data_IF_438523281245
#
_entry.id   IF_438523281245
#
_cell.length_a   1.000
_cell.length_b   1.000
_cell.length_c   1.000
_cell.angle_alpha   90.00
_cell.angle_beta   90.00
_cell.angle_gamma   90.00
#
_symmetry.space_group_name_H-M   'P 1'
#
loop_
_entity.id
_entity.type
_entity.pdbx_description
1 polymer ?
#
# COMPACT_ATOMS: atom_id res chain seq x y z
N UNK A 1 -16.98 -2.99 -3.60
CA UNK A 1 -16.46 -3.23 -4.95
C UNK A 1 -14.96 -4.46 -5.00
N UNK A 2 -14.80 -4.84 -5.81
CA UNK A 2 -13.62 -6.03 -6.39
C UNK A 2 -12.71 -4.95 -7.02
N UNK A 3 -11.32 -4.89 -6.29
CA UNK A 3 -10.22 -5.15 -6.50
C UNK A 3 -9.50 -6.15 -6.84
N UNK A 4 -8.31 -5.93 -8.44
CA UNK A 4 -7.82 -7.31 -8.53
C UNK A 4 -6.85 -6.93 -9.49
N UNK A 5 -5.45 -7.60 -9.34
CA UNK A 5 -3.86 -6.80 -9.69
C UNK A 5 -3.89 -8.03 -10.87
N UNK A 6 -3.61 -7.07 -11.72
CA UNK A 6 -2.99 -8.04 -13.12
C UNK A 6 -1.95 -6.96 -13.95
N UNK A 7 -1.42 -7.85 -14.52
CA UNK A 7 0.22 -7.53 -15.23
C UNK A 7 0.08 -5.78 -16.03
N UNK A 8 -1.31 -5.44 -16.43
CA UNK A 8 -1.51 -3.80 -16.61
C UNK A 8 -1.84 -3.02 -15.53
N UNK A 9 -1.85 -3.44 -14.15
CA UNK A 9 -2.03 -2.25 -12.61
C UNK A 9 -3.53 -3.16 -12.13
N UNK A 10 -4.00 -2.23 -11.23
CA UNK A 10 -4.75 -2.55 -10.22
C UNK A 10 -6.08 -2.29 -11.03
N UNK A 11 -7.42 -3.23 -11.22
CA UNK A 11 -8.29 -3.49 -11.70
C UNK A 11 -9.35 -2.87 -10.92
N UNK A 12 -10.02 -1.83 -11.02
CA UNK A 12 -11.12 -1.61 -9.88
C UNK A 12 -12.26 -0.64 -10.99
N UNK A 13 -13.58 -1.56 -11.05
CA UNK A 13 -14.70 -0.57 -11.24
C UNK A 13 -14.64 -0.51 -13.15
N UNK A 14 -14.24 -1.62 -13.98
CA UNK A 14 -13.75 -0.80 -14.90
C UNK A 14 -12.37 -0.21 -15.51
N UNK A 15 -11.83 0.38 -14.37
CA UNK A 15 -10.88 0.88 -14.93
C UNK A 15 -9.63 0.30 -14.54
N UNK A 16 -8.32 0.17 -15.50
CA UNK A 16 -7.04 -0.28 -14.89
C UNK A 16 -6.30 0.84 -14.70
N UNK A 17 -6.08 0.67 -13.51
CA UNK A 17 -4.83 1.98 -12.74
C UNK A 17 -3.86 1.59 -12.60
N UNK A 18 -2.44 1.76 -13.32
CA UNK A 18 -1.35 2.14 -13.77
C UNK A 18 -0.55 1.76 -11.64
N UNK A 19 0.24 0.78 -11.49
CA UNK A 19 0.63 0.78 -10.10
C UNK A 19 2.17 0.30 -10.24
N UNK A 20 2.43 0.51 -8.87
CA UNK A 20 3.70 -0.39 -8.76
C UNK A 20 3.77 -1.62 -7.77
N UNK A 21 4.56 -2.40 -7.42
CA UNK A 21 4.59 -3.42 -6.22
C UNK A 21 5.50 -3.94 -5.51
N UNK A 22 6.07 -4.35 -4.82
CA UNK A 22 6.85 -5.03 -4.08
C UNK A 22 8.44 -5.14 -5.01
N UNK A 23 9.65 -4.90 -4.67
CA UNK A 23 10.57 -4.71 -5.49
C UNK A 23 11.24 -6.69 -5.65
N UNK A 24 10.64 -7.38 -4.60
CA UNK A 24 10.66 -8.64 -4.32
C UNK A 24 9.68 -9.28 -5.53
N UNK A 25 8.35 -8.53 -6.68
CA UNK A 25 7.69 -9.21 -6.80
C UNK A 25 6.34 -9.59 -5.67
N UNK A 26 5.79 -10.81 -6.76
CA UNK A 26 4.21 -11.20 -5.84
C UNK A 26 4.63 -12.41 -5.15
N UNK A 27 4.55 -12.42 -3.68
CA UNK A 27 5.01 -14.16 -3.38
C UNK A 27 3.96 -14.73 -2.51
N UNK A 28 4.05 -16.24 -2.44
CA UNK A 28 3.04 -16.94 -1.51
C UNK A 28 3.49 -16.92 -0.14
N UNK A 29 4.68 -17.02 0.30
CA UNK A 29 5.13 -17.02 1.15
C UNK A 29 6.20 -16.03 1.72
N UNK A 30 5.15 -14.68 1.72
CA UNK A 30 5.79 -13.79 2.31
C UNK A 30 6.63 -13.26 3.60
N UNK A 31 7.32 -12.40 3.56
CA UNK A 31 7.95 -12.75 4.77
C UNK A 31 8.47 -11.38 5.03
N UNK A 32 8.87 -10.70 6.56
CA UNK A 32 9.21 -9.62 6.58
C UNK A 32 10.49 -9.01 6.12
N UNK A 33 10.68 -7.97 5.82
CA UNK A 33 11.58 -6.96 4.89
C UNK A 33 12.19 -8.05 3.63
N UNK A 34 11.45 -8.87 2.74
CA UNK A 34 11.72 -9.41 1.42
C UNK A 34 11.60 -8.79 0.45
N UNK A 35 10.55 -7.38 0.99
CA UNK A 35 10.19 -6.36 -0.28
C UNK A 35 9.03 -7.27 -1.19
N UNK A 36 8.49 -8.29 -1.00
CA UNK A 36 7.58 -8.65 -2.24
C UNK A 36 5.88 -7.95 -1.35
N UNK A 37 5.14 -8.51 -2.50
CA UNK A 37 3.77 -8.33 -2.46
C UNK A 37 3.07 -9.04 -2.19
N UNK A 38 2.16 -9.53 -1.26
CA UNK A 38 1.75 -11.02 -0.77
C UNK A 38 0.54 -11.60 -1.83
N UNK A 39 0.60 -12.34 -2.12
CA UNK A 39 -0.60 -13.27 -3.02
C UNK A 39 -1.29 -13.69 -2.14
N UNK A 40 -2.80 -13.33 -3.12
CA UNK A 40 -3.99 -13.74 -2.17
C UNK A 40 -5.13 -12.72 -2.57
N UNK A 41 -6.20 -13.44 -1.77
CA UNK A 41 -7.31 -12.61 -1.79
C UNK A 41 -7.09 -11.70 -0.02
N UNK A 42 -7.33 -10.18 -0.14
CA UNK A 42 -7.01 -9.71 0.78
C UNK A 42 -8.41 -8.24 0.97
N UNK A 43 -8.60 -8.03 2.10
CA UNK A 43 -9.89 -6.95 2.27
C UNK A 43 -9.27 -5.54 2.53
N UNK A 44 -9.82 -4.06 2.21
CA UNK A 44 -9.21 -3.08 2.47
C UNK A 44 -10.19 -2.78 4.00
N UNK A 45 -9.26 -2.65 4.92
CA UNK A 45 -10.17 -2.24 6.33
C UNK A 45 -10.19 -1.07 6.69
N UNK A 46 -9.21 -0.25 6.25
CA UNK A 46 -9.29 1.55 6.91
C UNK A 46 -8.78 2.27 5.39
N UNK A 47 -8.94 3.79 6.02
CA UNK A 47 -8.40 4.76 4.86
C UNK A 47 -7.69 5.92 5.76
N UNK A 48 -6.80 5.72 5.46
CA UNK A 48 -5.56 6.98 6.68
C UNK A 48 -5.54 8.06 5.66
N UNK A 49 -5.68 9.18 5.97
CA UNK A 49 -5.44 10.69 5.42
C UNK A 49 -4.60 11.40 6.01
N UNK A 50 -4.26 12.39 5.67
CA UNK A 50 -3.44 13.61 5.81
C UNK A 50 -3.99 14.82 5.71
N UNK A 51 -4.73 14.86 7.07
CA UNK A 51 -5.49 16.25 6.85
C UNK A 51 -4.61 17.73 6.70
N UNK A 52 -3.73 18.33 6.97
CA UNK A 52 -3.39 19.45 6.62
C UNK A 52 -2.95 18.89 5.18
N UNK A 53 -3.11 18.18 4.35
CA UNK A 53 -2.38 17.75 3.04
C UNK A 53 -3.76 18.00 2.00
N UNK A 54 -4.68 17.33 2.68
CA UNK A 54 -5.77 17.15 1.58
C UNK A 54 -7.08 17.04 2.36
N UNK A 55 -8.43 17.45 2.00
CA UNK A 55 -9.54 16.95 2.80
C UNK A 55 -9.97 16.00 2.80
N UNK A 56 -11.01 15.38 3.93
CA UNK A 56 -11.49 13.98 4.04
C UNK A 56 -11.63 13.32 2.61
N UNK A 57 -10.90 12.30 2.58
CA UNK A 57 -11.17 11.88 1.08
C UNK A 57 -12.65 10.84 1.02
N UNK A 58 -13.13 10.43 2.49
CA UNK A 58 -14.41 9.37 2.17
C UNK A 58 -14.87 9.62 3.61
N UNK A 59 -16.11 9.34 4.31
CA UNK A 59 -16.69 9.48 5.36
C UNK A 59 -15.77 8.56 6.27
N UNK A 60 -15.80 7.70 5.96
CA UNK A 60 -14.84 6.20 6.78
C UNK A 60 -13.21 6.55 6.84
N UNK A 61 -12.67 7.38 6.47
CA UNK A 61 -11.15 8.43 6.52
C UNK A 61 -10.94 8.40 7.94
N UNK A 62 -9.88 7.98 8.93
CA UNK A 62 -9.32 8.58 9.71
C UNK A 62 -8.13 9.22 9.57
N UNK A 63 -7.37 10.55 10.10
CA UNK A 63 -6.32 11.16 10.30
C UNK A 63 -5.77 10.50 10.39
N UNK A 64 -4.19 10.90 9.71
CA UNK A 64 -2.72 10.63 10.70
C UNK A 64 -2.58 11.66 11.20
N UNK A 65 -2.18 11.58 12.57
CA UNK A 65 -2.11 12.75 13.49
C UNK A 65 -0.55 12.70 13.68
N UNK A 66 0.05 13.70 14.45
CA UNK A 66 1.35 13.88 14.71
C UNK A 66 1.37 13.11 15.87
N UNK A 67 2.89 12.06 15.82
CA UNK A 67 3.30 10.61 16.34
C UNK A 67 2.34 9.18 16.02
N UNK A 68 1.39 9.11 14.87
CA UNK A 68 1.11 7.94 14.79
C UNK A 68 2.29 7.54 13.96
N UNK A 69 2.32 5.89 14.21
CA UNK A 69 3.75 5.19 13.82
C UNK A 69 3.05 4.13 13.33
N UNK A 70 3.58 2.88 12.29
CA UNK A 70 3.13 1.58 12.45
C UNK A 70 4.70 0.84 12.62
N UNK A 71 3.99 -0.13 13.74
CA UNK A 71 4.98 -1.50 14.53
C UNK A 71 5.66 -2.25 13.59
N UNK A 72 6.39 -2.34 12.98
CA UNK A 72 7.34 -3.22 12.32
C UNK A 72 8.43 -4.27 12.70
N UNK A 73 8.76 -3.71 14.17
CA UNK A 73 9.43 -4.87 14.66
C UNK A 73 9.01 -6.64 15.05
N UNK A 74 9.07 -7.00 14.61
CA UNK A 74 8.55 -8.81 14.20
C UNK A 74 8.64 -9.68 15.52
N UNK A 75 9.74 -8.97 17.06
CA UNK A 75 9.73 -9.48 18.00
C UNK A 75 8.72 -8.91 18.70
N UNK A 76 8.01 -7.60 18.46
CA UNK A 76 7.20 -6.73 19.40
C UNK A 76 5.67 -6.99 19.88
N UNK A 77 4.94 -7.62 20.88
CA UNK A 77 3.89 -7.69 20.88
C UNK A 77 2.66 -7.05 19.89
N UNK A 78 2.83 -5.57 19.60
CA UNK A 78 2.29 -4.27 18.86
C UNK A 78 2.71 -5.19 16.95
N UNK A 79 3.67 -5.88 16.76
CA UNK A 79 4.03 -6.12 15.40
C UNK A 79 2.60 -5.58 14.68
N UNK A 80 2.67 -5.10 13.67
CA UNK A 80 2.38 -4.39 12.36
C UNK A 80 0.68 -3.92 12.68
N UNK A 81 1.11 -3.20 13.99
CA UNK A 81 -0.13 -2.30 14.59
C UNK A 81 0.47 -0.72 14.24
N UNK A 82 -1.11 -0.17 14.28
CA UNK A 82 -0.50 1.49 14.69
C UNK A 82 -0.68 1.90 16.07
N UNK A 83 0.64 2.04 16.29
CA UNK A 83 1.18 2.96 17.35
C UNK A 83 1.12 4.08 17.66
N UNK A 84 1.97 4.98 18.71
CA UNK A 84 1.74 6.10 18.62
C UNK A 84 3.15 6.48 19.33
N UNK A 85 3.69 7.76 19.53
CA UNK A 85 4.90 7.98 20.04
C UNK A 85 4.54 8.73 21.30
N UNK A 86 5.26 8.11 22.37
CA UNK A 86 6.70 7.62 21.58
C UNK A 86 6.66 5.75 22.18
N UNK A 87 7.77 5.63 20.61
CA UNK A 87 7.84 4.39 20.41
C UNK A 87 9.23 3.94 19.93
N UNK A 88 9.88 3.24 20.71
CA UNK A 88 11.34 3.00 20.91
C UNK A 88 11.74 1.71 19.30
N UNK A 89 10.54 0.87 19.73
CA UNK A 89 10.78 -0.39 18.27
C UNK A 89 10.94 0.13 17.10
N UNK A 90 11.22 -0.60 16.27
CA UNK A 90 11.34 -0.61 14.53
C UNK A 90 10.16 -0.20 14.13
N UNK A 91 9.48 0.94 13.83
CA UNK A 91 8.48 1.16 13.08
C UNK A 91 8.62 2.31 11.77
N UNK A 92 7.66 2.11 11.15
CA UNK A 92 7.15 3.50 10.18
C UNK A 92 6.57 4.97 10.89
N UNK A 93 6.91 6.10 10.18
CA UNK A 93 6.28 6.91 10.12
C UNK A 93 5.31 7.14 9.39
N UNK A 94 3.84 7.04 10.00
CA UNK A 94 2.84 7.21 8.72
C UNK A 94 2.90 8.53 8.50
N UNK A 95 3.52 9.85 9.70
CA UNK A 95 2.81 11.24 9.28
C UNK A 95 4.77 11.73 8.67
N UNK A 96 4.36 11.49 7.31
CA UNK A 96 6.21 11.42 6.95
C UNK A 96 6.03 12.61 5.68
N UNK A 97 7.31 13.37 5.79
CA UNK A 97 7.53 14.51 5.08
C UNK A 97 7.56 14.41 3.89
N UNK A 98 7.31 13.26 3.28
CA UNK A 98 6.91 12.98 1.74
C UNK A 98 5.37 12.76 1.26
N UNK A 99 5.16 12.98 0.41
CA UNK A 99 3.97 12.56 0.36
C UNK A 99 2.86 10.92 0.10
N UNK A 100 4.08 10.28 -0.03
CA UNK A 100 3.81 9.05 0.22
C UNK A 100 2.52 8.09 0.64
N UNK A 101 2.47 8.70 1.89
CA UNK A 101 1.36 8.34 3.14
C UNK A 101 0.65 9.96 2.79
N UNK A 102 -0.17 10.68 2.28
CA UNK A 102 -0.80 11.48 2.09
C UNK A 102 -2.16 10.82 2.32
N UNK A 103 -2.42 9.98 1.35
CA UNK A 103 -3.61 8.44 1.97
C UNK A 103 -3.11 6.94 2.12
N UNK A 104 -3.59 6.60 2.86
CA UNK A 104 -3.13 5.08 3.32
C UNK A 104 -4.32 4.12 3.01
N UNK A 105 -4.37 2.92 2.33
CA UNK A 105 -5.50 1.98 2.56
C UNK A 105 -4.65 1.16 3.19
N UNK A 106 -5.54 0.72 3.91
CA UNK A 106 -4.38 -0.35 4.87
C UNK A 106 -5.37 -1.43 4.50
N UNK A 107 -4.95 -2.83 4.00
CA UNK A 107 -4.93 -4.08 4.08
C UNK A 107 -5.08 -5.03 5.05
N UNK A 108 -5.62 -6.06 5.46
CA UNK A 108 -6.04 -7.24 6.11
C UNK A 108 -4.86 -8.27 6.03
N UNK A 109 -3.61 -8.14 5.16
CA UNK A 109 -2.39 -8.78 5.42
C UNK A 109 -1.82 -8.50 6.58
N UNK A 110 -1.76 -9.74 7.27
CA UNK A 110 -1.42 -10.43 9.12
C UNK A 110 -1.76 -8.80 9.63
N UNK A 111 -2.93 -8.72 9.66
CA UNK A 111 -3.67 -7.50 10.57
C UNK A 111 -5.37 -7.80 10.79
N UNK A 112 -6.14 -7.51 11.41
CA UNK A 112 -5.20 -7.13 12.87
C UNK A 112 -4.21 -8.24 13.98
N UNK A 113 -4.62 -9.56 13.58
CA UNK A 113 -4.00 -10.72 14.65
C UNK A 113 -2.47 -11.25 13.98
N UNK A 114 -1.67 -10.19 14.35
CA UNK A 114 -0.50 -10.45 13.35
C UNK A 114 0.54 -11.51 13.73
N UNK A 115 0.82 -12.16 12.76
CA UNK A 115 2.28 -13.35 13.27
C UNK A 115 3.52 -13.14 12.86
N UNK A 116 4.31 -12.89 13.74
CA UNK A 116 5.76 -12.57 13.91
C UNK A 116 6.13 -13.18 12.78
N UNK A 117 6.46 -11.97 12.03
CA UNK A 117 8.01 -11.81 10.66
C UNK A 117 7.31 -12.61 9.39
N UNK A 118 6.19 -12.62 9.47
CA UNK A 118 4.74 -12.59 7.99
C UNK A 118 4.74 -11.79 7.35
N UNK A 119 5.27 -10.45 7.73
CA UNK A 119 5.40 -9.03 6.86
C UNK A 119 4.47 -8.00 7.53
N UNK A 120 4.63 -6.83 7.46
CA UNK A 120 4.06 -5.73 8.02
C UNK A 120 3.50 -4.58 6.79
N UNK A 121 3.05 -3.78 7.55
CA UNK A 121 2.55 -2.41 6.75
C UNK A 121 2.16 -2.67 5.31
N UNK A 122 1.53 -3.72 5.02
CA UNK A 122 1.15 -3.93 2.97
C UNK A 122 0.00 -3.13 2.70
N UNK A 123 0.32 -1.67 2.50
CA UNK A 123 -0.56 -1.12 2.52
C UNK A 123 -1.13 -0.74 0.42
N UNK A 124 -2.43 0.05 0.67
CA UNK A 124 -2.07 1.13 -1.19
C UNK A 124 -1.87 2.13 -0.96
N UNK A 125 -0.95 2.83 -1.34
CA UNK A 125 -0.63 4.47 -1.27
C UNK A 125 0.25 4.87 -2.26
N UNK A 126 0.53 6.19 -2.12
CA UNK A 126 0.92 6.90 -3.44
C UNK A 126 2.24 6.78 -4.00
N UNK A 127 2.94 6.83 -4.97
CA UNK A 127 4.42 6.02 -5.60
C UNK A 127 4.80 7.48 -5.39
N UNK A 128 6.29 6.93 -5.57
CA UNK A 128 7.01 8.10 -5.31
C UNK A 128 7.11 8.44 -6.67
N UNK A 129 7.12 8.01 -7.71
CA UNK A 129 7.20 8.37 -9.54
C UNK A 129 6.73 6.86 -9.82
N UNK A 130 6.19 6.99 -11.28
CA UNK A 130 5.82 5.81 -11.79
C UNK A 130 6.66 4.56 -12.19
N UNK A 131 6.25 3.75 -12.22
CA UNK A 131 7.35 2.30 -12.20
C UNK A 131 8.40 1.59 -11.19
N UNK A 132 8.11 2.87 -10.01
CA UNK A 132 9.56 2.84 -8.91
C UNK A 132 8.45 1.63 -7.94
N UNK A 133 9.39 0.87 -7.54
CA UNK A 133 8.78 -0.63 -6.38
C UNK A 133 8.84 0.24 -5.15
N UNK A 134 8.18 -1.13 -4.58
CA UNK A 134 7.54 -0.34 -3.32
C UNK A 134 8.79 -1.26 -2.39
N UNK A 135 8.35 -1.18 -1.36
CA UNK A 135 9.06 -2.56 -0.58
C UNK A 135 7.96 -4.01 0.12
N UNK A 136 6.71 -3.80 -0.51
CA UNK A 136 5.73 -4.49 -0.71
C UNK A 136 4.51 -4.19 -1.27
N UNK A 137 3.79 -3.10 -0.58
CA UNK A 137 2.69 -2.44 -0.85
C UNK A 137 2.55 -2.04 -2.33
N UNK A 138 1.35 -2.03 -2.72
CA UNK A 138 0.71 -1.47 -4.00
C UNK A 138 0.66 0.37 -3.92
N UNK A 139 1.62 0.48 -5.38
CA UNK A 139 1.61 2.14 -5.16
C UNK A 139 0.99 2.80 -6.60
N UNK A 140 0.37 4.03 -6.35
CA UNK A 140 -0.40 4.45 -7.68
C UNK A 140 -0.13 6.26 -7.20
N UNK A 141 -0.70 6.61 -8.70
CA UNK A 141 -0.74 8.43 -8.71
C UNK A 141 -1.51 8.67 -7.80
N UNK A 142 -1.63 9.84 -7.20
CA UNK A 142 -2.60 10.27 -6.26
C UNK A 142 -3.61 10.74 -6.67
N UNK A 143 -4.28 11.14 -8.01
CA UNK A 143 -5.22 11.20 -8.76
C UNK A 143 -6.11 9.87 -8.55
N UNK A 144 -5.39 8.52 -8.85
CA UNK A 144 -6.16 7.62 -8.96
C UNK A 144 -6.43 6.79 -7.64
N UNK A 145 -5.58 7.15 -6.63
CA UNK A 145 -5.85 6.24 -5.46
C UNK A 145 -7.15 7.61 -5.07
N UNK A 146 -7.26 9.07 -4.20
CA UNK A 146 -8.32 9.74 -4.41
C UNK A 146 -9.35 9.02 -5.13
N UNK A 147 -9.59 8.86 -6.57
CA UNK A 147 -10.45 8.20 -7.30
C UNK A 147 -11.25 6.83 -6.76
N UNK A 148 -9.82 6.08 -6.28
CA UNK A 148 -10.25 4.93 -5.75
C UNK A 148 -11.10 4.74 -4.73
N UNK A 149 -10.33 5.26 -3.89
CA UNK A 149 -10.97 5.86 -2.05
C UNK A 149 -12.60 6.68 -2.35
N UNK A 150 -12.80 7.08 -3.19
CA UNK A 150 -14.42 7.47 -3.38
C UNK A 150 -15.17 6.56 -3.87
N UNK A 151 -14.98 5.62 -4.02
CA UNK A 151 -15.46 4.15 -4.42
C UNK A 151 -15.82 3.52 -3.76
N UNK A 152 -14.68 2.85 -2.88
CA UNK A 152 -14.12 1.93 -2.14
C UNK A 152 -14.67 1.79 -0.53
N UNK A 153 -15.54 0.50 -0.42
CA UNK A 153 -15.84 0.98 1.32
C UNK A 153 -15.10 -0.41 2.01
N UNK A 154 -15.22 -0.18 3.33
CA UNK A 154 -14.60 -1.13 4.15
C UNK A 154 -14.89 -2.64 4.07
N UNK A 155 -13.93 -3.60 3.47
CA UNK A 155 -14.44 -5.25 3.72
C UNK A 155 -14.23 -5.16 1.77
N UNK A 156 -14.08 -4.06 0.97
CA UNK A 156 -13.61 -4.04 -0.57
C UNK A 156 -12.79 -5.43 -0.59
N UNK A 157 -12.92 -6.03 -1.40
CA UNK A 157 -11.94 -7.14 -1.71
C UNK A 157 -11.06 -6.61 -2.96
N UNK A 158 -9.90 -7.19 -1.99
CA UNK A 158 -8.52 -7.15 -3.26
C UNK A 158 -7.89 -8.58 -3.61
N UNK A 159 -7.86 -8.61 -4.91
CA UNK A 159 -7.10 -10.30 -5.20
C UNK A 159 -5.92 -9.59 -6.21
N UNK A 160 -4.88 -10.60 -5.52
CA UNK A 160 -3.44 -10.61 -5.72
C UNK A 160 -3.06 -12.38 -6.23
N UNK A 161 -3.16 -12.08 -7.28
CA UNK A 161 -3.09 -13.59 -8.24
C UNK A 161 -1.48 -13.92 -8.10
N UNK A 162 -1.10 -15.05 -8.48
CA UNK A 162 0.10 -15.49 -8.92
C UNK A 162 0.04 -14.47 -10.31
N UNK A 163 1.43 -13.47 -10.25
CA UNK A 163 1.76 -12.82 -11.61
C UNK A 163 3.35 -13.58 -11.90
N UNK A 164 3.96 -14.14 -12.07
CA UNK A 164 4.99 -14.92 -12.36
C UNK A 164 5.92 -13.80 -13.10
N UNK A 165 5.55 -12.85 -13.52
CA UNK A 165 6.23 -11.62 -14.17
C UNK A 165 5.15 -10.15 -14.01
N UNK A 166 5.46 -9.46 -12.91
CA UNK A 166 5.28 -8.23 -13.04
C UNK A 166 6.07 -7.44 -14.22
N UNK A 167 5.55 -6.98 -15.10
CA UNK A 167 6.05 -6.06 -16.11
C UNK A 167 7.50 -5.03 -15.94
N UNK A 168 8.48 -5.27 -15.73
CA UNK A 168 9.31 -4.39 -15.73
C UNK A 168 9.08 -3.56 -16.68
N UNK A 169 10.07 -2.21 -16.27
CA UNK A 169 9.41 -0.72 -16.87
C UNK A 169 9.82 -1.34 -18.57
N UNK A 170 8.47 -1.01 -19.39
CA UNK A 170 9.27 -0.38 -20.96
C UNK A 170 9.98 0.69 -20.62
N UNK A 171 11.03 0.67 -21.04
CA UNK A 171 11.87 1.66 -20.75
C UNK A 171 11.05 2.86 -22.15
N UNK A 172 10.76 3.70 -21.29
CA UNK A 172 10.09 4.80 -22.35
C UNK A 172 11.67 5.23 -23.49
N UNK A 173 11.32 5.08 -24.46
CA UNK A 173 11.99 5.30 -25.86
C UNK A 173 12.04 6.82 -25.73
N UNK A 174 13.07 7.44 -25.15
CA UNK A 174 13.83 8.59 -25.56
C UNK A 174 13.37 8.94 -26.91
N UNK A 175 12.39 9.49 -27.58
CA UNK A 175 12.09 10.01 -28.94
C UNK A 175 13.89 11.00 -29.24
N UNK A 176 14.71 10.47 -29.72
CA UNK A 176 15.79 11.70 -29.25
C UNK A 176 15.22 12.59 -30.75
N UNK A 177 15.39 13.73 -30.52
CA UNK A 177 15.40 14.60 -31.92
C UNK A 177 16.39 14.85 -32.14
N UNK A 178 16.50 14.91 -33.25
CA UNK A 178 17.28 15.58 -34.36
C UNK A 178 16.71 16.36 -34.57
#
# INVERSE_FOLDING_TARGET
>A
MRLALTPMGLRAGGRVIPCSIGRGGISATKREGDGATPMGAHRILGVLYRPDRLARPSPWAQPILPGDLWCDASDHPDYNQHVRAPFRPSHEAMRRPDPLYDIVLVTDWNYPDAEAGRGSAIFLHQWRRPGFPTAGCIAMARRDLIWLVGRIAPGDRLDIPDLPRWPARRAVARHGKD
#
